data_IF_274432241856
#
_entry.id   IF_274432241856
#
_cell.length_a   1.000
_cell.length_b   1.000
_cell.length_c   1.000
_cell.angle_alpha   90.00
_cell.angle_beta   90.00
_cell.angle_gamma   90.00
#
_symmetry.space_group_name_H-M   'P 1'
#
loop_
_entity.id
_entity.type
_entity.pdbx_description
1 polymer ?
#
# COMPACT_ATOMS: atom_id res chain seq x y z
N UNK A 1 -8.69 -14.82 -1.38
CA UNK A 1 -9.20 -13.67 -1.12
C UNK A 1 -10.56 -13.49 -2.00
N UNK A 2 -11.11 -12.54 -1.50
CA UNK A 2 -12.47 -11.95 -1.99
C UNK A 2 -12.55 -11.40 -2.78
N UNK A 3 -13.57 -11.65 -4.11
CA UNK A 3 -13.39 -10.73 -5.21
C UNK A 3 -13.48 -9.41 -5.52
N UNK A 4 -13.72 -8.80 -3.93
CA UNK A 4 -13.84 -7.24 -3.94
C UNK A 4 -12.36 -7.16 -3.13
N UNK A 5 -11.64 -8.12 -2.69
CA UNK A 5 -10.01 -7.39 -2.53
C UNK A 5 -9.94 -7.29 -3.58
N UNK A 6 -9.79 -8.38 -4.79
CA UNK A 6 -8.92 -8.66 -5.84
C UNK A 6 -9.48 -7.58 -6.98
N UNK A 7 -10.53 -7.01 -6.54
CA UNK A 7 -10.83 -5.45 -7.37
C UNK A 7 -10.51 -4.04 -6.77
N UNK A 8 -10.35 -4.06 -5.37
CA UNK A 8 -9.75 -3.32 -4.64
C UNK A 8 -8.12 -2.92 -4.89
N UNK A 9 -7.29 -4.17 -5.13
CA UNK A 9 -5.97 -4.12 -5.66
C UNK A 9 -5.79 -3.77 -6.75
N UNK A 10 -6.53 -4.01 -7.69
CA UNK A 10 -6.42 -4.06 -9.17
C UNK A 10 -6.83 -2.58 -9.53
N UNK A 11 -7.62 -2.12 -9.34
CA UNK A 11 -7.88 -0.37 -9.39
C UNK A 11 -7.52 0.78 -8.65
N UNK A 12 -7.00 0.40 -7.42
CA UNK A 12 -5.92 1.15 -6.37
C UNK A 12 -4.54 0.94 -6.54
N UNK A 13 -4.50 -0.46 -6.85
CA UNK A 13 -2.68 -0.26 -7.23
C UNK A 13 -2.11 -0.12 -8.42
N UNK A 14 -0.89 0.46 -8.87
CA UNK A 14 0.03 0.67 -9.83
C UNK A 14 0.17 -0.33 -10.33
N UNK A 15 0.01 -1.07 -11.91
CA UNK A 15 0.07 -2.18 -12.14
C UNK A 15 1.69 -2.22 -12.50
N UNK A 16 2.48 -1.23 -12.85
CA UNK A 16 3.75 -0.97 -12.88
C UNK A 16 4.66 -0.61 -11.80
N UNK A 17 5.92 -1.32 -11.58
CA UNK A 17 6.99 -0.58 -10.59
C UNK A 17 7.50 1.10 -11.27
N UNK A 18 8.46 1.24 -9.97
CA UNK A 18 9.50 2.35 -11.01
C UNK A 18 10.37 1.42 -12.05
N UNK A 19 10.83 2.38 -12.44
CA UNK A 19 12.42 1.55 -13.19
C UNK A 19 13.20 1.13 -12.18
N UNK A 20 13.67 -0.42 -12.90
CA UNK A 20 14.56 -1.21 -12.55
C UNK A 20 15.82 -0.36 -12.26
N UNK A 21 16.65 0.07 -10.82
CA UNK A 21 17.91 0.65 -10.77
C UNK A 21 18.87 -0.53 -10.88
N UNK A 22 18.81 -1.40 -11.04
CA UNK A 22 19.89 -2.24 -11.46
C UNK A 22 20.02 -2.89 -12.89
N UNK A 23 19.06 -2.15 -13.93
CA UNK A 23 19.16 -2.76 -14.91
C UNK A 23 19.94 -1.45 -16.01
N UNK A 24 21.26 -2.00 -16.22
CA UNK A 24 22.30 -0.61 -17.13
C UNK A 24 22.65 -1.23 -18.62
N UNK A 25 22.22 0.00 -18.79
CA UNK A 25 21.71 -0.04 -20.36
C UNK A 25 23.59 0.02 -21.41
N UNK A 26 23.92 -0.75 -21.06
CA UNK A 26 25.91 -0.85 -21.87
C UNK A 26 25.13 -1.09 -23.45
N UNK A 27 25.99 -1.15 -24.35
CA UNK A 27 25.53 -0.52 -25.54
C UNK A 27 25.10 -1.98 -26.53
N UNK A 28 25.66 -2.98 -25.75
CA UNK A 28 25.56 -4.47 -26.85
C UNK A 28 24.95 -5.47 -25.53
N UNK A 29 24.73 -5.40 -24.08
CA UNK A 29 24.03 -6.15 -23.37
C UNK A 29 23.77 -5.23 -22.21
N UNK A 30 22.15 -5.80 -21.90
CA UNK A 30 20.88 -5.49 -21.13
C UNK A 30 21.07 -6.44 -20.11
N UNK A 31 22.37 -5.77 -18.99
CA UNK A 31 22.95 -6.92 -17.98
C UNK A 31 22.18 -6.18 -16.32
N UNK A 32 21.20 -7.53 -15.51
CA UNK A 32 20.65 -7.80 -14.56
C UNK A 32 21.48 -8.13 -13.18
N UNK A 33 21.89 -6.72 -12.62
CA UNK A 33 22.76 -6.47 -11.46
C UNK A 33 22.25 -7.71 -10.02
N UNK A 34 21.12 -8.04 -10.68
CA UNK A 34 20.38 -9.09 -9.36
C UNK A 34 20.77 -10.43 -9.95
N UNK A 35 21.13 -10.95 -11.32
CA UNK A 35 21.22 -12.53 -11.24
C UNK A 35 22.50 -12.60 -11.61
N UNK A 36 23.24 -13.35 -10.73
CA UNK A 36 24.76 -13.55 -10.93
C UNK A 36 25.27 -14.25 -12.12
N UNK A 37 24.47 -14.41 -12.81
CA UNK A 37 24.84 -15.24 -14.12
C UNK A 37 24.66 -13.89 -15.72
N UNK A 38 25.60 -13.66 -16.18
CA UNK A 38 25.95 -13.20 -17.56
C UNK A 38 24.60 -12.93 -18.66
N UNK A 39 22.99 -12.79 -17.81
CA UNK A 39 21.93 -12.53 -18.99
C UNK A 39 21.35 -10.97 -19.22
N UNK A 40 20.62 -11.00 -20.09
CA UNK A 40 20.11 -10.17 -20.66
C UNK A 40 18.85 -10.09 -19.93
N UNK A 41 18.01 -8.67 -19.68
CA UNK A 41 17.38 -8.47 -18.33
C UNK A 41 16.16 -8.16 -19.43
N UNK A 42 15.01 -9.76 -19.51
CA UNK A 42 13.35 -10.02 -20.43
C UNK A 42 12.79 -8.81 -20.29
N UNK A 43 12.99 -7.99 -18.90
CA UNK A 43 11.95 -7.32 -18.99
C UNK A 43 12.18 -5.52 -18.66
N UNK A 44 13.18 -5.93 -19.92
CA UNK A 44 13.79 -3.94 -20.31
C UNK A 44 14.03 -2.70 -19.17
N UNK A 45 14.14 -2.85 -18.06
CA UNK A 45 13.81 -2.20 -17.01
C UNK A 45 12.51 -1.73 -16.18
N UNK A 46 11.90 -2.54 -16.49
CA UNK A 46 10.46 -1.97 -16.21
C UNK A 46 9.86 -4.15 -15.46
N UNK A 47 9.75 -3.43 -13.99
CA UNK A 47 9.52 -4.82 -13.13
C UNK A 47 7.97 -4.26 -13.54
N UNK A 48 7.21 -5.15 -13.99
CA UNK A 48 5.70 -5.54 -14.23
C UNK A 48 5.45 -6.71 -13.49
N UNK A 49 3.86 -6.52 -12.14
CA UNK A 49 3.72 -7.62 -11.49
C UNK A 49 3.36 -8.86 -12.28
N UNK A 50 4.35 -9.44 -13.35
CA UNK A 50 4.09 -10.21 -14.19
C UNK A 50 2.76 -11.69 -13.25
N UNK A 51 3.17 -11.74 -12.34
CA UNK A 51 2.14 -12.84 -11.24
C UNK A 51 0.64 -12.09 -11.18
N UNK A 52 0.78 -10.90 -11.22
CA UNK A 52 -0.57 -10.57 -11.07
C UNK A 52 -1.28 -10.53 -12.77
N UNK A 53 -0.68 -10.33 -13.77
CA UNK A 53 -1.32 -10.13 -15.18
C UNK A 53 -1.34 -11.48 -15.51
N UNK A 54 -0.62 -12.41 -15.64
CA UNK A 54 -1.12 -14.15 -15.86
C UNK A 54 -1.89 -14.67 -15.04
N UNK A 55 -2.18 -14.36 -14.14
CA UNK A 55 -3.38 -15.06 -12.90
C UNK A 55 -4.31 -14.22 -12.59
N UNK A 56 -4.64 -12.91 -13.20
CA UNK A 56 -5.45 -12.07 -12.82
C UNK A 56 -6.89 -12.16 -13.58
N UNK A 57 -6.10 -12.59 -15.14
CA UNK A 57 -7.01 -12.73 -16.46
C UNK A 57 -7.62 -13.76 -16.14
N UNK A 58 -7.27 -14.90 -15.66
CA UNK A 58 -8.08 -15.90 -15.42
C UNK A 58 -9.06 -15.56 -14.05
N UNK A 59 -8.74 -14.92 -12.84
CA UNK A 59 -9.61 -14.53 -12.00
C UNK A 59 -10.16 -13.39 -13.08
N UNK A 60 -10.13 -12.71 -13.51
CA UNK A 60 -11.29 -11.58 -14.00
C UNK A 60 -12.28 -12.27 -14.95
N UNK A 61 -11.71 -12.94 -15.39
CA UNK A 61 -12.68 -13.80 -16.47
C UNK A 61 -13.68 -14.84 -15.87
N UNK A 62 -13.58 -15.22 -14.79
CA UNK A 62 -14.09 -16.41 -13.97
C UNK A 62 -15.08 -15.82 -13.02
N UNK A 63 -15.33 -14.69 -12.95
CA UNK A 63 -15.69 -13.68 -11.53
C UNK A 63 -16.72 -12.45 -12.44
N UNK A 64 -18.21 -12.16 -11.70
CA UNK A 64 -18.33 -10.86 -11.85
C UNK A 64 -17.87 -9.67 -11.21
N UNK A 65 -16.37 -9.76 -12.24
CA UNK A 65 -15.37 -8.72 -11.32
C UNK A 65 -16.04 -7.03 -11.29
N UNK A 66 -16.66 -6.71 -12.23
CA UNK A 66 -16.88 -5.25 -12.51
C UNK A 66 -18.28 -4.89 -11.34
N UNK A 67 -18.84 -6.20 -10.48
CA UNK A 67 -19.69 -5.61 -9.79
C UNK A 67 -18.88 -5.58 -8.28
N UNK A 68 -17.70 -5.91 -8.28
CA UNK A 68 -17.33 -6.26 -7.10
C UNK A 68 -16.59 -4.86 -6.34
N UNK A 69 -17.08 -3.45 -6.20
CA UNK A 69 -16.48 -2.50 -5.62
C UNK A 69 -17.81 -1.71 -4.70
N UNK A 70 -17.71 -0.94 -3.99
CA UNK A 70 -18.66 -0.88 -2.97
C UNK A 70 -18.26 0.43 -2.60
N UNK A 71 -19.45 1.16 -2.20
CA UNK A 71 -19.23 2.86 -1.90
C UNK A 71 -18.32 3.25 -0.18
N UNK A 72 -18.80 1.52 0.31
CA UNK A 72 -17.40 1.69 2.02
C UNK A 72 -16.48 1.72 1.64
N UNK A 73 -15.63 0.94 0.35
CA UNK A 73 -14.57 1.15 0.19
C UNK A 73 -13.81 2.31 -0.32
N UNK A 74 -14.09 3.18 -1.39
CA UNK A 74 -14.16 4.42 -1.12
C UNK A 74 -14.21 5.38 0.38
N UNK A 75 -15.24 5.29 0.95
CA UNK A 75 -15.35 5.58 2.25
C UNK A 75 -13.79 5.83 3.02
N UNK A 76 -13.81 3.70 2.89
CA UNK A 76 -12.49 3.56 4.01
C UNK A 76 -10.83 4.30 3.21
N UNK A 77 -11.15 4.76 1.94
CA UNK A 77 -9.88 5.10 0.49
C UNK A 77 -10.02 6.78 1.13
N UNK A 78 -10.88 7.45 1.18
CA UNK A 78 -11.11 8.77 1.71
C UNK A 78 -10.22 9.08 3.26
N UNK A 79 -10.91 8.29 3.82
CA UNK A 79 -10.81 8.54 5.57
C UNK A 79 -9.24 8.38 5.48
N UNK A 80 -8.82 6.88 5.15
CA UNK A 80 -7.48 7.01 5.24
C UNK A 80 -6.19 8.30 4.93
N UNK A 81 -6.87 8.76 3.28
CA UNK A 81 -6.34 9.90 3.22
C UNK A 81 -6.54 11.23 4.36
N UNK A 82 -7.16 11.49 4.71
CA UNK A 82 -7.81 12.18 5.98
C UNK A 82 -6.78 11.75 7.34
N UNK A 83 -6.87 10.64 7.64
CA UNK A 83 -5.81 10.09 8.62
C UNK A 83 -3.95 10.34 8.14
N UNK A 84 -3.73 10.01 7.05
CA UNK A 84 -2.42 10.46 6.84
C UNK A 84 -2.55 11.94 7.11
N UNK A 85 -3.30 12.79 6.63
CA UNK A 85 -3.04 14.42 6.70
C UNK A 85 -2.98 14.71 8.41
N UNK A 86 -3.33 14.08 9.23
CA UNK A 86 -3.54 14.04 10.71
C UNK A 86 -2.25 13.82 11.11
N UNK A 87 -1.60 12.90 10.60
CA UNK A 87 -0.50 11.84 11.57
C UNK A 87 0.64 13.00 11.09
N UNK A 88 0.81 12.86 9.93
CA UNK A 88 1.89 14.32 8.97
C UNK A 88 1.68 15.19 9.87
N UNK A 89 0.63 15.89 10.06
CA UNK A 89 0.52 17.13 11.07
C UNK A 89 1.08 16.94 12.73
N UNK A 90 1.04 15.74 13.03
CA UNK A 90 1.09 15.76 14.22
C UNK A 90 2.76 15.48 14.34
N UNK A 91 3.71 14.31 13.83
CA UNK A 91 4.77 14.50 13.25
C UNK A 91 5.50 15.55 12.72
N UNK A 92 4.58 16.34 11.85
CA UNK A 92 5.82 17.50 11.76
C UNK A 92 5.83 18.19 13.04
N UNK A 93 4.41 18.37 13.79
CA UNK A 93 5.15 19.30 14.69
C UNK A 93 5.67 18.85 16.13
N UNK A 94 5.23 17.65 16.63
CA UNK A 94 6.73 16.73 17.40
C UNK A 94 7.73 16.77 17.30
N UNK A 95 8.38 16.56 15.92
CA UNK A 95 9.32 16.11 15.89
C UNK A 95 10.31 17.65 15.70
N UNK A 96 8.88 18.99 15.67
CA UNK A 96 9.50 20.64 15.38
C UNK A 96 10.47 20.51 14.18
N UNK A 97 9.88 19.73 13.28
CA UNK A 97 10.07 20.07 11.51
C UNK A 97 9.03 21.32 10.76
N UNK A 98 7.88 21.46 11.89
CA UNK A 98 6.98 22.59 11.67
C UNK A 98 6.86 23.38 12.78
N UNK A 99 6.75 24.96 12.33
CA UNK A 99 6.12 25.31 13.39
C UNK A 99 5.03 25.69 13.41
N UNK A 100 4.60 26.09 14.60
CA UNK A 100 2.61 26.33 14.88
C UNK A 100 2.28 27.81 13.79
N UNK A 101 3.41 28.76 13.91
CA UNK A 101 2.79 29.77 13.11
C UNK A 101 2.84 29.33 11.66
N UNK A 102 3.72 28.84 11.77
CA UNK A 102 4.22 28.50 9.94
C UNK A 102 3.10 27.98 9.70
N UNK A 103 2.39 26.77 10.38
CA UNK A 103 1.23 25.89 9.97
C UNK A 103 -0.23 26.32 10.12
N UNK A 104 -0.04 27.21 11.36
CA UNK A 104 -1.07 28.16 11.29
C UNK A 104 -1.62 29.01 9.76
N UNK A 105 -0.31 29.82 9.52
CA UNK A 105 -0.61 30.80 8.23
C UNK A 105 -0.84 29.38 6.69
N UNK A 106 -0.37 28.40 6.57
CA UNK A 106 -0.50 27.57 5.45
C UNK A 106 -2.03 26.71 5.70
N UNK A 107 -2.28 26.68 6.65
CA UNK A 107 -4.02 26.54 7.18
C UNK A 107 -4.77 27.42 6.32
N UNK A 108 -4.37 28.44 7.05
CA UNK A 108 -5.13 30.02 6.35
C UNK A 108 -4.74 30.10 5.36
N UNK A 109 -4.44 29.97 4.85
CA UNK A 109 -3.81 30.33 3.25
C UNK A 109 -4.51 28.94 2.73
N UNK A 110 -4.24 27.97 2.52
CA UNK A 110 -4.53 26.55 2.05
C UNK A 110 -5.98 26.43 1.90
N UNK A 111 -7.16 26.87 3.37
CA UNK A 111 -8.22 26.84 3.37
C UNK A 111 -9.59 28.03 3.70
N UNK A 112 -8.85 29.13 3.42
CA UNK A 112 -9.35 30.16 3.97
C UNK A 112 -11.06 30.06 3.61
N UNK A 113 -11.39 29.64 2.66
CA UNK A 113 -12.74 29.75 2.31
C UNK A 113 -13.78 28.46 2.61
N UNK A 114 -13.09 27.60 2.89
CA UNK A 114 -13.44 26.34 3.23
C UNK A 114 -13.62 26.08 4.61
N UNK A 115 -12.97 26.60 5.88
CA UNK A 115 -12.92 26.67 7.12
C UNK A 115 -14.62 27.13 7.38
N UNK A 116 -15.16 26.21 8.29
CA UNK A 116 -16.49 26.74 9.35
C UNK A 116 -16.07 27.86 9.80
N UNK A 117 -17.29 29.01 9.98
CA UNK A 117 -17.11 30.23 11.36
C UNK A 117 -16.79 29.78 12.19
N UNK A 118 -16.84 28.69 13.06
CA UNK A 118 -17.05 28.26 14.12
C UNK A 118 -15.77 27.90 14.28
N UNK A 119 -15.05 27.15 13.28
CA UNK A 119 -13.23 26.60 13.07
C UNK A 119 -12.42 27.89 13.30
N UNK A 120 -12.93 28.73 12.51
CA UNK A 120 -12.12 29.93 11.98
C UNK A 120 -12.18 31.44 13.66
N UNK A 121 -13.07 30.86 14.31
CA UNK A 121 -13.05 31.40 15.72
C UNK A 121 -12.53 30.66 16.66
N UNK A 122 -11.93 29.78 16.47
CA UNK A 122 -11.04 28.33 17.30
C UNK A 122 -9.96 28.90 17.14
N UNK A 123 -9.33 29.02 15.52
CA UNK A 123 -7.51 29.45 15.17
C UNK A 123 -7.44 30.75 15.88
N UNK A 124 -8.66 31.65 16.45
CA UNK A 124 -8.16 32.81 16.84
C UNK A 124 -7.75 32.72 18.66
N UNK A 125 -8.69 31.97 19.30
CA UNK A 125 -8.63 31.59 20.66
C UNK A 125 -7.34 30.67 21.02
N UNK A 126 -6.48 29.92 20.12
CA UNK A 126 -5.73 28.97 20.21
C UNK A 126 -4.27 29.56 20.14
N UNK A 127 -4.15 31.11 19.98
CA UNK A 127 -2.78 31.49 20.01
C UNK A 127 -2.34 31.34 21.68
N UNK A 128 -3.53 31.48 22.20
CA UNK A 128 -3.42 32.00 23.67
C UNK A 128 -3.05 30.55 24.88
N UNK A 129 -3.02 29.34 24.02
CA UNK A 129 -3.31 28.31 24.71
C UNK A 129 -1.63 27.15 24.95
N UNK A 130 -1.77 26.67 25.44
CA UNK A 130 -0.47 25.95 25.85
C UNK A 130 0.26 24.87 24.56
N UNK A 131 0.73 24.21 24.12
CA UNK A 131 1.52 23.78 22.24
C UNK A 131 0.57 22.70 22.53
N UNK A 132 0.67 21.62 23.63
CA UNK A 132 0.11 20.31 23.14
C UNK A 132 -1.57 20.72 23.09
N UNK A 133 -1.74 21.90 23.23
CA UNK A 133 -3.37 22.14 23.38
C UNK A 133 -4.03 22.15 21.67
N UNK A 134 -2.93 23.18 21.40
CA UNK A 134 -2.59 23.50 19.80
C UNK A 134 -2.38 22.59 18.80
N UNK A 135 -1.52 22.06 18.76
CA UNK A 135 -1.61 20.54 18.17
C UNK A 135 -2.85 19.75 18.17
N UNK A 136 -3.37 19.27 18.79
CA UNK A 136 -4.62 18.42 18.29
C UNK A 136 -5.82 19.85 18.14
N UNK A 137 -5.79 20.75 18.69
CA UNK A 137 -7.00 21.28 18.06
C UNK A 137 -6.48 21.75 16.71
N UNK A 138 -5.64 22.28 16.13
CA UNK A 138 -5.12 22.95 14.41
C UNK A 138 -5.21 21.29 13.66
N UNK A 139 -5.02 19.93 14.24
CA UNK A 139 -5.24 18.89 13.23
C UNK A 139 -6.87 18.45 13.59
N UNK A 140 -7.29 18.87 14.53
CA UNK A 140 -9.09 18.36 14.68
C UNK A 140 -9.43 19.46 13.55
N UNK A 141 -9.41 20.39 13.45
CA UNK A 141 -10.16 22.05 12.34
C UNK A 141 -9.54 21.65 11.06
N UNK A 142 -8.81 20.52 11.01
CA UNK A 142 -8.18 20.27 9.20
C UNK A 142 -9.34 18.75 9.14
N UNK A 143 -8.99 18.24 9.71
CA UNK A 143 -10.05 16.42 9.67
C UNK A 143 -11.51 16.68 9.68
N UNK A 144 -11.93 17.86 10.57
CA UNK A 144 -13.16 18.55 10.43
C UNK A 144 -13.62 19.18 8.98
N UNK A 145 -12.79 19.85 8.44
CA UNK A 145 -12.83 20.43 7.16
C UNK A 145 -13.03 19.79 5.92
N UNK A 146 -11.94 18.84 6.32
CA UNK A 146 -11.74 17.96 4.91
C UNK A 146 -12.88 16.94 5.18
N UNK A 147 -13.62 16.32 6.29
CA UNK A 147 -14.68 15.58 6.90
C UNK A 147 -15.80 15.98 6.03
N UNK A 148 -16.31 17.42 6.71
CA UNK A 148 -17.34 18.08 6.33
C UNK A 148 -17.58 18.11 4.84
N UNK A 149 -16.23 18.65 3.98
CA UNK A 149 -16.54 19.00 2.29
C UNK A 149 -16.64 17.71 2.06
N UNK A 150 -16.15 16.59 2.48
CA UNK A 150 -16.18 15.09 1.80
C UNK A 150 -17.73 14.56 2.28
N UNK A 151 -18.42 14.41 3.34
CA UNK A 151 -19.74 14.07 3.30
C UNK A 151 -20.45 15.18 2.31
N UNK A 152 -20.43 16.77 2.24
CA UNK A 152 -21.29 17.39 1.28
C UNK A 152 -21.63 16.50 0.43
N UNK A 153 -20.06 17.08 0.02
CA UNK A 153 -19.58 16.62 -1.75
C UNK A 153 -20.22 15.14 -2.16
N UNK A 154 -20.13 14.52 -1.26
CA UNK A 154 -20.28 12.94 -1.62
C UNK A 154 -22.13 12.72 -1.67
N UNK A 155 -22.81 13.37 -0.53
CA UNK A 155 -24.46 13.64 -0.57
C UNK A 155 -24.45 14.18 -1.77
N UNK A 156 -24.26 15.34 -2.63
CA UNK A 156 -24.75 15.83 -3.74
C UNK A 156 -24.22 15.27 -4.99
N UNK A 157 -23.30 14.52 -5.07
CA UNK A 157 -23.19 13.35 -5.99
C UNK A 157 -24.10 12.16 -5.84
N UNK A 158 -23.52 11.62 -4.51
CA UNK A 158 -24.78 10.40 -4.31
C UNK A 158 -26.37 10.69 -5.03
N UNK A 159 -27.02 12.12 -4.77
CA UNK A 159 -28.41 12.53 -4.96
C UNK A 159 -28.04 13.03 -6.78
N UNK A 160 -27.41 12.96 -6.90
CA UNK A 160 -27.15 13.29 -8.86
C UNK A 160 -27.50 12.05 -9.57
N UNK A 161 -26.24 10.92 -8.72
CA UNK A 161 -26.23 9.26 -9.30
C UNK A 161 -28.00 8.80 -9.25
N UNK A 162 -28.05 9.14 -8.15
CA UNK A 162 -29.49 8.42 -7.39
C UNK A 162 -30.58 8.64 -8.71
N UNK A 163 -31.08 10.31 -9.43
CA UNK A 163 -31.68 11.46 -10.16
C UNK A 163 -31.53 10.38 -11.54
N UNK A 164 -30.21 10.49 -11.97
CA UNK A 164 -29.65 9.62 -13.30
C UNK A 164 -30.21 8.52 -13.85
N UNK A 165 -30.07 7.62 -12.79
CA UNK A 165 -30.00 5.90 -12.23
C UNK A 165 -31.42 5.85 -12.43
N UNK A 166 -32.56 6.64 -11.75
CA UNK A 166 -33.84 6.31 -10.73
C UNK A 166 -33.94 5.61 -9.85
N UNK A 167 -32.90 5.18 -9.22
CA UNK A 167 -32.68 4.58 -7.74
C UNK A 167 -33.55 4.67 -6.43
N UNK A 168 -34.40 4.03 -6.96
CA UNK A 168 -35.46 3.82 -5.41
C UNK A 168 -35.25 2.98 -4.30
N UNK A 169 -34.85 1.97 -4.72
CA UNK A 169 -34.35 0.83 -3.75
C UNK A 169 -32.71 -0.04 -4.18
N UNK A 170 -32.52 -0.34 -3.07
CA UNK A 170 -31.34 -0.91 -3.09
C UNK A 170 -31.31 -2.40 -3.84
N UNK A 171 -32.10 -2.91 -4.59
CA UNK A 171 -32.23 -3.95 -5.62
C UNK A 171 -32.00 -3.22 -6.90
N UNK A 172 -32.70 -2.19 -6.65
CA UNK A 172 -32.31 -1.44 -8.18
C UNK A 172 -31.05 -0.75 -8.07
N UNK A 173 -30.37 -0.32 -7.39
CA UNK A 173 -28.60 0.29 -6.92
C UNK A 173 -27.92 -0.89 -7.35
N UNK A 174 -27.96 -2.26 -6.77
CA UNK A 174 -27.33 -3.42 -7.20
C UNK A 174 -27.03 -3.47 -8.70
N UNK A 175 -28.89 -3.70 -9.00
CA UNK A 175 -29.20 -3.90 -10.61
C UNK A 175 -28.13 -3.27 -11.74
N UNK A 176 -27.73 -2.29 -11.25
CA UNK A 176 -27.02 -0.81 -12.07
C UNK A 176 -25.79 -0.63 -11.71
N UNK A 177 -25.13 -1.49 -10.66
CA UNK A 177 -23.73 -1.16 -10.50
C UNK A 177 -22.84 -1.62 -11.73
N UNK A 178 -22.90 -2.27 -12.66
CA UNK A 178 -22.13 -2.02 -13.77
C UNK A 178 -22.04 -1.04 -14.66
N UNK A 179 -23.74 -0.35 -15.03
CA UNK A 179 -23.89 0.58 -15.35
C UNK A 179 -22.75 1.59 -14.48
N UNK A 180 -22.82 1.69 -13.11
CA UNK A 180 -22.43 2.93 -12.46
C UNK A 180 -20.76 2.66 -12.92
N UNK A 181 -20.19 1.72 -13.14
CA UNK A 181 -18.71 1.38 -13.35
C UNK A 181 -18.61 2.41 -15.14
N UNK A 182 -19.43 1.70 -15.77
CA UNK A 182 -19.16 1.99 -17.05
C UNK A 182 -19.29 3.51 -17.57
N UNK A 183 -20.28 4.10 -16.89
CA UNK A 183 -20.97 5.80 -16.70
C UNK A 183 -19.84 6.43 -16.36
N UNK A 184 -18.84 5.84 -15.20
CA UNK A 184 -17.60 6.50 -14.67
C UNK A 184 -15.99 6.51 -15.33
N UNK A 185 -16.06 5.30 -16.47
CA UNK A 185 -14.78 5.16 -16.39
C UNK A 185 -14.15 4.45 -15.59
N UNK A 186 -13.43 3.29 -15.26
CA UNK A 186 -12.70 2.54 -13.78
C UNK A 186 -11.91 3.76 -13.26
N UNK A 187 -11.73 5.13 -13.71
CA UNK A 187 -11.00 5.90 -12.60
C UNK A 187 -11.73 6.61 -11.90
N UNK A 188 -13.52 6.97 -12.39
CA UNK A 188 -14.14 7.85 -11.66
C UNK A 188 -14.74 7.19 -10.67
N UNK A 189 -15.15 6.04 -10.60
CA UNK A 189 -15.83 5.45 -9.03
C UNK A 189 -15.37 6.15 -7.81
N UNK A 190 -13.92 6.30 -8.07
CA UNK A 190 -13.35 7.43 -7.12
C UNK A 190 -13.36 8.28 -6.72
N UNK A 191 -14.63 9.14 -7.61
CA UNK A 191 -15.14 10.63 -7.46
C UNK A 191 -16.51 10.09 -6.82
N UNK A 192 -17.11 9.28 -6.62
CA UNK A 192 -18.25 9.57 -5.78
C UNK A 192 -18.13 9.99 -4.21
N UNK A 193 -17.22 9.05 -3.75
CA UNK A 193 -16.88 9.61 -2.33
C UNK A 193 -15.77 10.19 -2.48
N UNK A 194 -15.47 11.66 -2.52
CA UNK A 194 -14.28 12.76 -2.97
C UNK A 194 -14.46 13.92 -2.43
N UNK A 195 -13.16 14.80 -2.11
CA UNK A 195 -13.40 16.41 -1.89
C UNK A 195 -14.25 16.48 -3.08
N UNK A 196 -14.74 18.09 -2.70
CA UNK A 196 -15.24 18.84 -3.69
C UNK A 196 -13.95 19.06 -4.54
N UNK A 197 -13.98 20.33 -5.93
CA UNK A 197 -13.02 20.62 -6.49
C UNK A 197 -12.11 21.39 -6.36
N UNK A 198 -12.63 22.31 -5.37
CA UNK A 198 -11.92 23.17 -4.66
C UNK A 198 -11.25 22.77 -3.58
N UNK A 199 -11.98 22.10 -2.69
CA UNK A 199 -11.30 21.26 -1.55
C UNK A 199 -10.30 20.56 -2.12
N UNK A 200 -10.04 19.71 -3.00
CA UNK A 200 -9.10 18.85 -4.02
C UNK A 200 -7.86 19.37 -3.82
N UNK A 201 -8.01 21.15 -4.48
CA UNK A 201 -6.97 22.00 -5.25
C UNK A 201 -6.35 21.99 -4.15
N UNK A 202 -7.27 22.55 -2.89
CA UNK A 202 -6.65 23.36 -1.34
C UNK A 202 -5.61 21.73 -0.97
N UNK A 203 -6.46 20.72 -0.61
CA UNK A 203 -5.46 19.63 0.27
C UNK A 203 -4.36 19.42 -0.92
N UNK A 204 -4.54 19.56 -2.06
CA UNK A 204 -3.14 18.84 -3.06
C UNK A 204 -2.18 20.11 -2.58
N UNK A 205 -2.55 21.08 -2.08
CA UNK A 205 -1.28 22.36 -2.11
C UNK A 205 -1.04 21.86 -0.60
N UNK A 206 -1.78 21.81 0.29
CA UNK A 206 -1.14 21.49 1.68
C UNK A 206 -0.30 20.40 1.89
N UNK A 207 -1.22 19.41 1.53
CA UNK A 207 -0.48 17.46 1.06
C UNK A 207 1.45 18.38 0.47
N UNK A 208 1.57 19.02 -0.91
CA UNK A 208 3.27 19.29 -1.18
C UNK A 208 3.44 19.63 -0.02
N UNK A 209 3.15 21.01 0.67
CA UNK A 209 3.84 21.58 2.22
C UNK A 209 4.27 20.67 3.18
N UNK A 210 3.30 20.00 3.64
CA UNK A 210 3.57 18.98 4.51
C UNK A 210 4.54 17.49 4.11
N UNK A 211 4.50 17.41 2.62
CA UNK A 211 5.50 16.76 2.31
C UNK A 211 6.80 17.04 2.31
N UNK A 212 6.50 18.42 1.37
CA UNK A 212 8.57 19.36 1.84
C UNK A 212 9.22 19.33 3.55
N UNK A 213 8.17 19.36 4.10
CA UNK A 213 8.48 19.99 5.53
C UNK A 213 8.90 18.45 6.16
N UNK A 214 8.13 17.44 6.02
CA UNK A 214 7.58 16.31 7.03
C UNK A 214 8.56 14.76 6.06
N UNK A 215 8.04 14.36 4.83
CA UNK A 215 8.48 13.51 4.37
C UNK A 215 10.32 13.76 3.75
N UNK A 216 10.67 14.84 3.35
CA UNK A 216 11.28 15.67 2.53
C UNK A 216 12.75 15.52 4.06
N UNK A 217 12.27 15.22 4.93
CA UNK A 217 13.20 15.85 6.45
C UNK A 217 14.77 15.15 6.07
N UNK A 218 15.58 15.44 6.72
CA UNK A 218 16.62 14.40 7.24
C UNK A 218 15.89 13.24 8.03
N UNK A 219 15.70 13.32 9.31
CA UNK A 219 15.09 12.69 9.63
C UNK A 219 14.54 11.32 8.92
N UNK A 220 13.24 11.79 8.32
CA UNK A 220 12.20 10.62 7.20
C UNK A 220 13.46 9.80 6.44
N UNK A 221 13.64 10.72 5.19
CA UNK A 221 14.57 10.28 4.67
C UNK A 221 15.84 9.15 5.26
N UNK A 222 16.48 9.26 5.92
CA UNK A 222 17.46 8.60 6.84
C UNK A 222 15.96 7.25 6.85
N UNK A 223 15.46 7.05 7.85
CA UNK A 223 14.55 5.83 8.32
C UNK A 223 14.04 5.70 7.29
N UNK A 224 14.05 5.82 5.99
CA UNK A 224 13.47 5.35 4.66
C UNK A 224 14.57 4.44 4.29
N UNK A 225 15.59 5.14 4.20
CA UNK A 225 17.06 4.77 3.57
C UNK A 225 17.81 3.16 4.19
N UNK A 226 17.35 3.35 5.57
CA UNK A 226 17.38 2.56 6.85
C UNK A 226 16.23 1.14 6.60
N UNK A 227 15.37 1.74 6.48
CA UNK A 227 14.53 0.37 6.01
C UNK A 227 14.84 -0.10 4.39
N UNK A 228 14.77 0.71 4.05
CA UNK A 228 15.06 0.24 2.56
C UNK A 228 16.58 -0.75 2.36
N UNK A 229 17.11 -0.46 3.15
CA UNK A 229 18.08 -1.40 3.14
C UNK A 229 18.05 -2.87 3.88
N UNK A 230 17.46 -2.65 4.76
CA UNK A 230 16.76 -3.87 5.87
C UNK A 230 16.40 -4.74 5.10
N UNK A 231 15.02 -4.46 4.69
CA UNK A 231 13.77 -5.26 3.47
C UNK A 231 14.88 -5.88 2.52
N UNK A 232 15.62 -5.23 1.79
CA UNK A 232 16.10 -5.62 0.30
C UNK A 232 17.71 -6.71 0.76
N UNK A 233 18.34 -6.64 2.12
CA UNK A 233 19.18 -7.42 3.06
C UNK A 233 18.39 -8.48 3.30
N UNK A 234 16.85 -8.58 4.03
CA UNK A 234 16.50 -9.61 4.60
C UNK A 234 15.89 -10.58 3.20
N UNK A 235 15.36 -9.84 2.08
CA UNK A 235 14.80 -10.60 1.30
C UNK A 235 15.98 -11.06 0.39
N UNK A 236 17.34 -10.77 0.22
CA UNK A 236 18.51 -11.11 -0.58
C UNK A 236 18.51 -12.33 0.21
N UNK A 237 19.07 -12.38 1.50
CA UNK A 237 19.41 -13.57 2.66
C UNK A 237 18.11 -14.56 2.46
N UNK A 238 17.06 -14.85 2.25
CA UNK A 238 15.96 -15.56 1.99
C UNK A 238 15.91 -16.54 1.02
N UNK A 239 16.38 -15.41 -0.20
CA UNK A 239 16.51 -16.41 -1.67
C UNK A 239 17.49 -16.60 -2.20
N UNK A 240 18.78 -15.93 -1.24
CA UNK A 240 20.31 -16.84 -1.65
C UNK A 240 20.25 -18.15 -0.75
N UNK A 241 19.84 -18.21 0.54
CA UNK A 241 19.75 -19.75 1.47
C UNK A 241 18.33 -19.45 2.00
N UNK A 242 17.33 -19.95 0.91
CA UNK A 242 16.05 -20.31 2.15
C UNK A 242 15.51 -21.25 3.21
N UNK A 243 16.92 -21.77 3.43
CA UNK A 243 16.92 -22.45 4.95
C UNK A 243 17.07 -21.58 5.39
N UNK A 244 17.54 -20.43 5.80
CA UNK A 244 16.63 -19.42 6.76
C UNK A 244 15.59 -18.81 7.13
N UNK A 245 14.84 -19.16 6.34
CA UNK A 245 13.24 -19.13 6.95
C UNK A 245 13.18 -19.75 8.14
N UNK A 246 11.76 -19.19 8.66
CA UNK A 246 11.23 -19.79 10.40
C UNK A 246 10.57 -21.28 9.09
N UNK A 247 10.16 -21.63 10.37
CA UNK A 247 9.50 -22.92 10.23
C UNK A 247 8.45 -22.95 9.87
N UNK A 248 7.52 -22.38 10.56
CA UNK A 248 6.18 -21.90 9.90
C UNK A 248 6.29 -21.14 8.44
N UNK A 249 7.02 -20.61 7.84
CA UNK A 249 6.88 -20.11 6.85
C UNK A 249 7.82 -20.88 5.58
N UNK A 250 8.35 -22.18 5.88
CA UNK A 250 8.37 -23.18 4.62
C UNK A 250 7.56 -24.05 4.97
N UNK A 251 6.52 -24.42 6.04
CA UNK A 251 5.31 -25.00 5.59
C UNK A 251 4.63 -24.19 4.63
N UNK A 252 4.39 -23.06 4.98
CA UNK A 252 3.51 -22.22 4.04
C UNK A 252 3.78 -22.28 2.70
N UNK A 253 5.41 -22.53 2.53
CA UNK A 253 5.72 -22.37 1.08
C UNK A 253 5.31 -23.72 0.18
N UNK A 254 5.47 -24.97 1.05
CA UNK A 254 5.45 -26.13 0.75
C UNK A 254 3.64 -26.22 0.77
N UNK A 255 2.67 -25.66 1.32
CA UNK A 255 1.72 -26.16 1.24
C UNK A 255 1.16 -25.44 0.23
N UNK A 256 2.14 -24.46 -0.78
CA UNK A 256 1.30 -23.57 -1.54
C UNK A 256 1.77 -23.81 -3.09
N UNK A 257 2.93 -24.83 -2.75
CA UNK A 257 3.47 -25.34 -4.32
C UNK A 257 3.24 -27.05 -4.06
N UNK A 258 2.65 -27.57 -3.25
CA UNK A 258 2.31 -29.20 -3.64
C UNK A 258 0.91 -29.07 -3.34
N UNK A 259 0.94 -29.87 -4.66
CA UNK A 259 -1.05 -31.29 -4.28
C UNK A 259 -1.62 -31.09 -3.19
N UNK A 260 -2.74 -31.39 -2.72
CA UNK A 260 -3.33 -32.07 -1.79
C UNK A 260 -2.61 -33.46 -1.28
N UNK A 261 -1.78 -33.58 0.06
CA UNK A 261 -1.74 -34.66 0.27
C UNK A 261 -0.12 -34.49 0.41
N UNK A 262 0.28 -34.18 -0.23
CA UNK A 262 1.85 -33.86 -0.56
C UNK A 262 2.61 -33.35 0.75
N UNK A 263 2.25 -33.08 1.80
CA UNK A 263 2.99 -33.32 2.90
C UNK A 263 3.26 -33.99 3.90
N UNK A 264 2.44 -35.33 3.79
CA UNK A 264 1.89 -36.80 3.84
C UNK A 264 3.30 -37.58 4.49
N UNK A 265 4.06 -37.54 3.22
CA UNK A 265 5.34 -37.88 3.62
C UNK A 265 6.49 -37.41 4.55
N UNK A 266 6.29 -35.67 4.91
CA UNK A 266 7.17 -35.16 5.58
C UNK A 266 6.78 -35.21 7.26
N UNK A 267 5.64 -35.68 7.66
CA UNK A 267 5.21 -36.09 8.86
C UNK A 267 6.31 -37.16 9.43
N UNK A 268 6.08 -36.63 10.94
CA UNK A 268 6.87 -37.78 11.63
C UNK A 268 5.81 -37.85 13.35
N UNK A 269 5.29 -39.02 13.34
CA UNK A 269 4.51 -38.81 14.53
C UNK A 269 3.22 -37.94 14.49
N UNK A 270 2.78 -38.10 13.10
CA UNK A 270 1.66 -37.43 13.11
C UNK A 270 1.66 -35.85 12.90
N UNK A 271 3.15 -34.98 12.97
CA UNK A 271 3.47 -33.44 12.81
C UNK A 271 4.80 -33.53 11.17
N UNK A 272 4.38 -32.14 11.18
CA UNK A 272 5.18 -32.62 9.52
C UNK A 272 6.53 -31.75 10.11
N UNK A 273 7.49 -32.09 9.67
CA UNK A 273 9.06 -32.55 10.01
C UNK A 273 9.72 -31.50 9.25
N UNK A 274 10.14 -30.40 9.74
CA UNK A 274 10.63 -28.77 9.16
C UNK A 274 11.82 -29.26 8.67
N UNK A 275 12.37 -30.33 9.38
CA UNK A 275 13.88 -30.35 9.17
C UNK A 275 13.85 -31.48 8.05
N UNK A 276 12.89 -32.40 7.45
CA UNK A 276 12.73 -33.09 6.09
C UNK A 276 12.37 -32.18 5.26
N UNK A 277 11.69 -31.13 5.67
CA UNK A 277 11.30 -30.36 4.42
C UNK A 277 12.42 -28.61 4.33
N UNK A 278 13.47 -28.33 4.92
CA UNK A 278 14.30 -28.12 4.83
C UNK A 278 15.49 -28.72 4.23
N UNK A 279 15.82 -30.07 4.01
CA UNK A 279 16.19 -30.89 3.16
C UNK A 279 16.14 -30.93 1.88
N UNK A 280 14.58 -30.98 1.66
CA UNK A 280 14.28 -30.80 0.28
C UNK A 280 13.97 -29.26 -0.11
N UNK A 281 14.22 -28.38 0.76
CA UNK A 281 14.20 -27.36 0.04
C UNK A 281 15.61 -26.85 -0.33
N UNK A 282 16.82 -27.22 0.26
CA UNK A 282 18.10 -26.98 -0.26
C UNK A 282 17.81 -27.80 -1.99
N UNK A 283 17.18 -29.42 -1.76
CA UNK A 283 17.65 -29.79 -3.10
C UNK A 283 16.37 -29.23 -4.09
N UNK A 284 15.32 -28.56 -4.14
CA UNK A 284 14.39 -27.81 -4.84
C UNK A 284 15.10 -26.65 -5.37
N UNK A 285 15.85 -25.78 -4.11
CA UNK A 285 16.29 -24.57 -4.49
C UNK A 285 18.00 -24.79 -5.29
N UNK A 286 18.20 -25.76 -5.44
CA UNK A 286 19.38 -26.06 -6.35
C UNK A 286 19.01 -26.47 -7.86
N UNK A 287 18.09 -27.25 -7.96
CA UNK A 287 17.47 -28.07 -9.46
C UNK A 287 16.08 -27.37 -9.73
N UNK A 288 15.54 -26.35 -9.30
CA UNK A 288 14.64 -25.77 -9.32
C UNK A 288 14.72 -24.89 -9.53
N UNK A 289 15.58 -23.67 -9.53
CA UNK A 289 15.51 -22.32 -9.30
C UNK A 289 15.26 -22.16 -10.51
N UNK A 290 14.90 -22.70 -11.49
CA UNK A 290 14.73 -21.95 -12.95
C UNK A 290 13.41 -22.46 -13.33
N UNK A 291 12.46 -23.08 -12.58
CA UNK A 291 11.27 -23.45 -12.73
C UNK A 291 10.56 -22.28 -12.04
N UNK A 292 9.57 -21.34 -12.87
CA UNK A 292 9.39 -20.28 -12.69
C UNK A 292 7.85 -20.49 -11.48
N UNK A 293 7.22 -21.59 -11.76
CA UNK A 293 6.22 -21.84 -10.46
C UNK A 293 7.11 -21.90 -8.72
N UNK A 294 8.18 -22.44 -9.20
CA UNK A 294 9.35 -22.38 -7.73
C UNK A 294 9.54 -21.40 -7.45
N UNK A 295 10.07 -20.22 -7.93
CA UNK A 295 10.58 -19.48 -7.93
C UNK A 295 9.61 -18.12 -7.54
N UNK A 296 8.21 -18.51 -8.19
CA UNK A 296 7.08 -16.83 -7.92
C UNK A 296 6.25 -18.00 -6.42
N UNK A 297 6.63 -18.90 -6.05
CA UNK A 297 5.96 -19.26 -4.92
C UNK A 297 7.34 -19.36 -3.90
N UNK A 298 8.40 -18.92 -3.82
CA UNK A 298 9.75 -18.66 -3.24
C UNK A 298 9.74 -17.27 -2.81
N UNK A 299 9.11 -16.78 -3.89
CA UNK A 299 9.54 -15.01 -3.81
C UNK A 299 8.13 -14.88 -3.10
N UNK A 300 7.01 -15.14 -3.34
CA UNK A 300 5.65 -14.72 -2.76
C UNK A 300 5.73 -15.36 -1.34
N UNK A 301 6.19 -16.20 -0.92
CA UNK A 301 6.62 -16.53 0.57
C UNK A 301 7.37 -15.79 1.05
N UNK A 302 8.63 -15.23 0.79
CA UNK A 302 9.49 -14.34 1.95
C UNK A 302 8.72 -12.70 1.41
N UNK A 303 8.19 -12.73 0.45
CA UNK A 303 7.38 -11.25 0.60
C UNK A 303 6.39 -11.23 1.20
N UNK A 304 5.64 -12.52 1.80
CA UNK A 304 4.54 -12.30 3.19
C UNK A 304 5.09 -12.66 4.28
N UNK A 305 6.05 -13.29 4.27
CA UNK A 305 6.61 -13.18 5.48
C UNK A 305 7.22 -11.84 6.35
N UNK A 306 7.82 -11.08 5.21
CA UNK A 306 8.60 -10.04 5.76
C UNK A 306 7.79 -8.91 5.37
N UNK A 307 6.54 -8.55 4.78
CA UNK A 307 5.56 -7.95 5.31
C UNK A 307 5.06 -7.95 6.27
N UNK A 308 4.70 -9.33 7.13
CA UNK A 308 3.87 -9.66 8.36
C UNK A 308 4.60 -9.11 9.37
N UNK A 309 6.47 -8.13 8.94
CA UNK A 309 7.28 -8.16 10.09
C UNK A 309 6.72 -6.92 10.87
N UNK A 310 7.22 -6.38 11.90
CA UNK A 310 7.02 -4.90 12.38
C UNK A 310 8.50 -4.61 12.49
N UNK A 311 8.72 -3.24 12.15
CA UNK A 311 10.17 -2.66 11.72
C UNK A 311 10.54 -3.29 13.03
N UNK A 312 10.55 -3.19 14.15
CA UNK A 312 11.53 -3.68 15.65
C UNK A 312 12.11 -5.21 15.20
N UNK A 313 10.92 -5.77 14.40
CA UNK A 313 11.28 -7.16 14.27
C UNK A 313 12.63 -7.69 13.00
N UNK A 314 11.85 -6.60 11.85
CA UNK A 314 12.77 -6.76 11.15
C UNK A 314 14.22 -6.42 11.11
N UNK A 315 14.38 -5.16 11.53
CA UNK A 315 15.57 -4.55 12.54
C UNK A 315 16.36 -5.72 13.26
N UNK A 316 15.87 -6.12 14.32
CA UNK A 316 16.34 -7.36 15.07
C UNK A 316 16.38 -8.73 14.26
N UNK A 317 15.95 -9.31 13.05
CA UNK A 317 16.42 -10.24 12.50
C UNK A 317 17.34 -10.18 11.10
N UNK A 318 17.48 -8.79 11.07
CA UNK A 318 18.89 -8.45 9.69
C UNK A 318 19.95 -8.43 11.26
N UNK A 319 19.49 -7.74 12.27
CA UNK A 319 21.26 -8.04 13.08
C UNK A 319 21.66 -9.57 13.21
N UNK A 320 20.32 -10.40 13.85
CA UNK A 320 21.03 -11.35 13.60
C UNK A 320 21.22 -12.16 12.44
N UNK A 321 20.73 -11.83 11.17
CA UNK A 321 21.78 -12.35 10.50
C UNK A 321 23.17 -12.18 9.96
N UNK A 322 23.25 -10.78 10.19
CA UNK A 322 24.15 -10.08 9.84
C UNK A 322 25.76 -9.57 10.55
N UNK A 323 24.95 -8.97 11.92
CA UNK A 323 25.72 -8.52 12.80
C UNK A 323 25.71 -8.96 14.20
N UNK A 324 25.84 -10.79 14.09
CA UNK A 324 26.02 -11.46 15.08
C UNK A 324 27.22 -11.31 15.94
N UNK A 325 26.96 -11.03 17.28
CA UNK A 325 27.92 -10.37 18.67
C UNK A 325 27.81 -11.17 19.72
#
# INVERSE_FOLDING_TARGET
>A
MTDHTLWGILNHSKKQYETCSYYCNDKDKSRCNLIHEEKSCNSSGIMSLEFYENDLNDIVQHTKFDECWSVEAEVVNIADEIAQRHHDIEDGLEYNLILIDELVDEIKNSFKDCIIDEDKKRLEELKNKSKSIQLREYSAIIVNTLTSDVIRSSQERLESLKESLDIKTNENFYNNKIKIVNLSNKNCLNQLINFSPKVKREDKNFKKFLRDRVLNSFKAQRMDGVGNHIIKELFKAYIDNPQQLPDKTIISLYINLMSEGGLDEYKVNGKISVGKLRNKLQVDHNNRFRESNYINGLTRTICDYISGMTDRYAISEHRKLYNYK
#
